data_IF_447287953717
#
_entry.id   IF_447287953717
#
_cell.length_a   1.000
_cell.length_b   1.000
_cell.length_c   1.000
_cell.angle_alpha   90.00
_cell.angle_beta   90.00
_cell.angle_gamma   90.00
#
_symmetry.space_group_name_H-M   'P 1'
#
loop_
_entity.id
_entity.type
_entity.pdbx_description
1 polymer ?
#
# COMPACT_ATOMS: atom_id res chain seq x y z
N UNK A 1 12.31 9.17 19.07
CA UNK A 1 12.84 10.25 17.99
C UNK A 1 13.51 9.79 17.00
N UNK A 2 13.02 8.55 16.42
CA UNK A 2 13.21 8.73 15.25
C UNK A 2 12.21 8.63 14.14
N UNK A 3 11.00 8.72 14.31
CA UNK A 3 9.84 9.52 13.38
C UNK A 3 10.16 11.07 12.89
N UNK A 4 10.10 11.44 14.07
CA UNK A 4 10.25 13.34 13.98
C UNK A 4 11.87 13.29 13.50
N UNK A 5 12.71 12.46 13.30
CA UNK A 5 13.83 12.69 11.76
C UNK A 5 13.55 12.64 10.31
N UNK A 6 12.72 11.03 10.11
CA UNK A 6 12.42 10.89 9.13
C UNK A 6 11.34 11.89 8.32
N UNK A 7 10.20 12.27 8.92
CA UNK A 7 9.40 13.17 8.45
C UNK A 7 10.46 14.77 8.42
N UNK A 8 11.32 15.07 9.18
CA UNK A 8 11.99 16.21 8.46
C UNK A 8 13.28 16.10 7.32
N UNK A 9 13.57 14.68 7.41
CA UNK A 9 14.28 14.36 5.99
C UNK A 9 13.36 14.35 4.78
N UNK A 10 12.16 14.12 4.74
CA UNK A 10 11.63 14.25 3.76
C UNK A 10 10.95 15.36 3.36
N UNK A 11 10.89 16.55 4.32
CA UNK A 11 10.60 18.00 3.92
C UNK A 11 11.59 18.67 3.58
N UNK A 12 13.05 18.08 3.51
CA UNK A 12 14.19 19.02 3.44
C UNK A 12 14.35 18.06 1.71
N UNK A 13 13.65 16.97 1.67
CA UNK A 13 13.80 16.26 0.13
C UNK A 13 13.00 17.12 -0.96
N UNK A 14 11.76 17.41 -0.22
CA UNK A 14 10.97 17.65 -1.02
C UNK A 14 11.06 19.33 -1.31
N UNK A 15 11.76 20.42 -0.54
CA UNK A 15 12.34 21.45 -0.66
C UNK A 15 13.36 21.66 -1.25
N UNK A 16 14.36 20.51 -1.39
CA UNK A 16 15.30 20.47 -2.33
C UNK A 16 14.93 20.19 -3.93
N UNK A 17 14.05 19.54 -4.24
CA UNK A 17 13.58 19.26 -5.14
C UNK A 17 12.84 20.50 -6.09
N UNK A 18 12.38 21.33 -5.17
CA UNK A 18 11.31 22.57 -5.80
C UNK A 18 12.46 23.52 -5.96
N UNK A 19 13.82 23.53 -5.10
CA UNK A 19 14.73 24.59 -5.71
C UNK A 19 15.30 24.00 -6.83
N UNK A 20 15.63 23.29 -6.59
CA UNK A 20 16.00 22.19 -8.14
C UNK A 20 15.37 22.52 -9.26
N UNK A 21 14.14 22.49 -9.65
CA UNK A 21 12.97 22.91 -10.56
C UNK A 21 13.41 24.79 -10.88
N UNK A 22 13.30 25.22 -9.94
CA UNK A 22 13.36 26.37 -10.15
C UNK A 22 14.49 26.94 -10.44
N UNK A 23 15.52 26.11 -10.07
CA UNK A 23 16.92 26.79 -10.47
C UNK A 23 17.24 26.31 -12.28
N UNK A 24 16.90 25.09 -12.64
CA UNK A 24 16.47 24.61 -13.96
C UNK A 24 15.97 25.38 -14.90
N UNK A 25 15.03 26.59 -14.51
CA UNK A 25 13.89 27.51 -15.35
C UNK A 25 14.95 28.48 -15.62
N UNK A 26 16.58 29.00 -14.88
CA UNK A 26 17.04 30.22 -15.75
C UNK A 26 17.94 30.07 -16.09
N UNK A 27 18.48 28.85 -17.05
CA UNK A 27 19.51 28.77 -17.80
C UNK A 27 19.50 28.38 -19.16
N UNK A 28 18.52 28.95 -19.76
CA UNK A 28 18.27 28.51 -21.06
C UNK A 28 18.91 30.17 -22.28
N UNK A 29 20.00 30.48 -21.93
CA UNK A 29 20.54 31.43 -22.88
C UNK A 29 22.01 30.91 -23.07
N UNK A 30 22.54 30.73 -24.30
CA UNK A 30 23.47 31.19 -25.39
C UNK A 30 24.56 29.61 -24.93
N UNK A 31 24.54 29.11 -26.25
CA UNK A 31 25.52 28.37 -27.19
C UNK A 31 25.47 26.90 -27.20
N UNK A 32 25.03 26.61 -28.52
CA UNK A 32 25.40 25.30 -28.82
C UNK A 32 24.58 25.37 -30.31
N UNK A 33 25.83 25.00 -31.62
CA UNK A 33 25.30 25.26 -32.59
C UNK A 33 25.53 23.87 -33.46
N UNK A 34 23.73 23.89 -34.47
CA UNK A 34 23.22 22.78 -34.48
C UNK A 34 23.02 21.36 -33.57
N UNK A 35 21.48 21.10 -34.16
CA UNK A 35 20.80 20.28 -34.87
C UNK A 35 19.40 21.48 -35.75
N UNK A 36 19.48 22.87 -34.97
CA UNK A 36 18.28 23.31 -34.94
C UNK A 36 18.24 24.03 -36.74
N UNK A 37 19.14 23.94 -36.72
CA UNK A 37 19.36 24.52 -38.73
C UNK A 37 18.06 24.54 -39.70
N UNK A 38 18.34 22.55 -39.80
CA UNK A 38 17.39 21.92 -40.77
C UNK A 38 15.94 22.24 -39.53
N UNK A 39 15.91 22.03 -39.03
CA UNK A 39 14.00 22.32 -38.13
C UNK A 39 13.92 23.61 -38.48
N UNK A 40 14.75 24.80 -38.23
CA UNK A 40 14.74 25.82 -38.18
C UNK A 40 13.61 26.17 -40.24
N UNK A 41 15.06 25.48 -41.09
CA UNK A 41 14.67 25.80 -42.34
C UNK A 41 13.24 25.60 -43.04
N UNK A 42 12.65 24.27 -42.26
CA UNK A 42 11.68 23.79 -42.39
C UNK A 42 10.39 24.52 -42.03
N UNK A 43 10.85 25.00 -40.92
CA UNK A 43 9.93 25.89 -39.93
C UNK A 43 9.65 27.52 -40.93
N UNK A 44 10.51 27.91 -41.41
CA UNK A 44 10.55 28.97 -42.86
C UNK A 44 9.54 28.87 -44.13
N UNK A 45 9.11 27.71 -44.04
CA UNK A 45 8.19 27.38 -45.07
C UNK A 45 6.58 27.34 -44.61
N UNK A 46 6.80 27.36 -43.18
CA UNK A 46 4.93 26.91 -42.44
C UNK A 46 4.60 27.72 -42.07
N UNK A 47 3.15 28.41 -42.21
CA UNK A 47 2.77 29.66 -41.07
C UNK A 47 2.93 29.68 -39.71
N UNK A 48 2.94 30.72 -39.01
CA UNK A 48 3.00 30.93 -37.59
C UNK A 48 1.87 29.70 -36.89
N UNK A 49 0.71 29.79 -37.52
CA UNK A 49 -0.37 29.25 -36.71
C UNK A 49 -0.21 27.75 -36.69
N UNK A 50 0.51 27.23 -38.12
CA UNK A 50 0.75 26.07 -37.74
C UNK A 50 2.19 25.26 -36.89
N UNK A 51 2.95 26.58 -36.67
CA UNK A 51 4.14 26.57 -35.90
C UNK A 51 3.36 26.52 -33.98
N UNK A 52 2.44 27.19 -34.08
CA UNK A 52 1.59 27.27 -32.69
C UNK A 52 1.07 26.04 -32.55
N UNK A 53 0.53 25.29 -33.17
CA UNK A 53 -0.11 24.17 -33.67
C UNK A 53 0.63 23.13 -33.08
N UNK A 54 1.98 22.76 -33.88
CA UNK A 54 3.01 21.97 -33.51
C UNK A 54 3.32 21.97 -32.42
N UNK A 55 3.87 23.37 -31.92
CA UNK A 55 4.22 23.51 -30.57
C UNK A 55 3.34 23.14 -29.18
N UNK A 56 2.04 23.19 -29.54
CA UNK A 56 0.91 22.63 -28.25
C UNK A 56 0.94 21.04 -28.59
N UNK A 57 1.08 20.41 -29.68
CA UNK A 57 0.96 18.95 -30.04
C UNK A 57 2.37 18.17 -29.11
N UNK A 58 3.59 19.43 -29.15
CA UNK A 58 4.84 18.44 -29.17
C UNK A 58 4.52 18.13 -27.22
N UNK A 59 4.11 19.52 -26.65
CA UNK A 59 3.67 19.68 -25.45
C UNK A 59 2.56 18.59 -24.92
N UNK A 60 1.85 18.36 -25.07
CA UNK A 60 0.33 17.15 -25.35
C UNK A 60 1.19 15.83 -25.14
N UNK A 61 1.51 15.83 -26.08
CA UNK A 61 2.46 14.22 -26.08
C UNK A 61 3.31 14.05 -25.25
N UNK A 62 4.46 14.73 -24.91
CA UNK A 62 5.23 15.03 -23.96
C UNK A 62 4.50 14.77 -22.60
N UNK A 63 3.12 15.84 -22.11
CA UNK A 63 2.18 15.54 -21.08
C UNK A 63 1.36 14.06 -21.40
N UNK A 64 1.15 13.83 -22.04
CA UNK A 64 0.37 12.24 -22.10
C UNK A 64 1.41 11.26 -21.95
N UNK A 65 2.91 10.94 -22.34
CA UNK A 65 4.24 10.34 -22.05
C UNK A 65 3.99 10.03 -20.70
N UNK A 66 4.28 11.20 -20.21
CA UNK A 66 4.39 11.59 -18.22
C UNK A 66 3.65 10.62 -17.89
N UNK A 67 1.89 10.89 -18.34
CA UNK A 67 0.84 10.48 -17.61
C UNK A 67 0.75 8.95 -17.73
N UNK A 68 1.08 8.58 -18.76
CA UNK A 68 1.40 6.89 -19.06
C UNK A 68 2.14 6.45 -18.00
N UNK A 69 3.14 6.66 -18.09
CA UNK A 69 4.22 6.66 -17.16
C UNK A 69 3.87 6.45 -15.60
N UNK A 70 2.76 7.46 -15.27
CA UNK A 70 2.56 7.63 -14.27
C UNK A 70 1.09 6.80 -13.90
N UNK A 71 0.80 6.28 -14.90
CA UNK A 71 -0.53 5.42 -14.47
C UNK A 71 0.01 3.86 -14.33
N UNK A 72 1.11 3.29 -15.51
CA UNK A 72 2.02 1.95 -15.27
C UNK A 72 2.30 1.81 -13.84
N UNK A 73 2.95 2.90 -12.95
CA UNK A 73 3.78 2.81 -12.00
C UNK A 73 2.33 2.86 -10.99
N UNK A 74 1.00 3.45 -11.04
CA UNK A 74 0.32 2.94 -9.83
C UNK A 74 -0.45 1.82 -10.46
N UNK A 75 -0.49 1.15 -10.67
CA UNK A 75 -0.62 0.10 -11.69
C UNK A 75 0.04 -0.70 -10.76
N UNK A 76 1.49 -0.89 -10.94
CA UNK A 76 2.70 -1.78 -10.48
C UNK A 76 1.72 -1.85 -8.49
N UNK A 77 1.98 -0.44 -8.21
CA UNK A 77 1.80 -0.17 -6.70
C UNK A 77 0.20 -0.98 -6.00
N UNK A 78 -1.09 -0.86 -7.48
CA UNK A 78 -2.24 -1.23 -6.85
C UNK A 78 -1.55 -2.53 -6.97
N UNK A 79 -0.96 -3.84 -8.04
CA UNK A 79 -0.70 -4.74 -7.45
C UNK A 79 -0.84 -5.35 -7.10
N UNK A 80 0.71 -4.80 -6.34
CA UNK A 80 1.84 -4.97 -5.11
C UNK A 80 0.77 -4.95 -3.56
N UNK A 81 -0.48 -3.66 -3.51
CA UNK A 81 -1.08 -3.78 -2.26
C UNK A 81 -2.17 -4.30 -2.33
N UNK A 82 -2.69 -5.46 -3.78
CA UNK A 82 -3.62 -6.51 -3.43
C UNK A 82 -3.57 -7.66 -3.12
N UNK A 83 -1.61 -8.36 -3.23
CA UNK A 83 -1.28 -8.98 -2.84
C UNK A 83 -0.91 -9.14 -1.40
N UNK A 84 -0.53 -8.12 -0.93
CA UNK A 84 -0.34 -7.72 0.39
C UNK A 84 -1.44 -8.10 1.30
N UNK A 85 -2.80 -7.64 0.92
CA UNK A 85 -4.09 -7.72 1.15
C UNK A 85 -4.63 -8.99 1.54
N UNK A 86 -4.28 -10.05 0.08
CA UNK A 86 -4.08 -11.66 -0.05
C UNK A 86 -3.03 -12.00 1.08
N UNK A 87 -2.01 -11.67 1.21
CA UNK A 87 -1.28 -12.17 1.95
C UNK A 87 -1.93 -11.88 3.55
N UNK A 88 -2.16 -10.68 4.36
CA UNK A 88 -2.44 -10.52 5.38
C UNK A 88 -4.30 -11.60 5.78
N UNK A 89 -4.92 -11.72 4.46
CA UNK A 89 -6.24 -12.60 4.42
C UNK A 89 -5.80 -13.84 4.92
N UNK A 90 -4.72 -14.62 4.10
CA UNK A 90 -4.48 -16.08 4.95
C UNK A 90 -3.65 -15.97 6.51
N UNK A 91 -2.63 -14.76 6.57
CA UNK A 91 -2.22 -14.80 7.53
C UNK A 91 -3.65 -15.18 8.60
N UNK A 92 -4.67 -13.95 8.34
CA UNK A 92 -6.04 -14.04 9.28
C UNK A 92 -6.27 -15.04 9.70
N UNK A 93 -6.58 -16.11 8.27
CA UNK A 93 -7.49 -17.57 8.38
C UNK A 93 -6.85 -17.87 9.09
N UNK A 94 -5.30 -18.05 9.24
CA UNK A 94 -4.54 -18.75 9.97
C UNK A 94 -3.94 -18.75 11.65
N UNK A 95 -4.52 -17.13 11.96
CA UNK A 95 -4.59 -17.30 13.05
C UNK A 95 -5.65 -17.49 13.61
N UNK A 96 -6.98 -17.45 12.98
CA UNK A 96 -8.34 -17.56 13.40
C UNK A 96 -8.62 -19.19 13.78
N UNK A 97 -7.38 -20.07 12.92
CA UNK A 97 -7.93 -21.48 13.05
C UNK A 97 -6.56 -21.67 14.00
N UNK A 98 -5.39 -20.87 14.59
CA UNK A 98 -4.66 -21.69 15.77
C UNK A 98 -5.54 -21.04 16.69
N UNK A 99 -6.27 -19.73 17.09
CA UNK A 99 -6.80 -19.44 17.62
C UNK A 99 -8.21 -20.53 18.17
N UNK A 100 -9.12 -21.03 17.48
CA UNK A 100 -9.91 -22.29 17.90
C UNK A 100 -9.40 -23.40 18.17
N UNK A 101 -7.95 -23.82 17.95
CA UNK A 101 -7.74 -25.20 18.12
C UNK A 101 -7.52 -25.09 19.69
N UNK A 102 -7.07 -23.76 20.18
CA UNK A 102 -6.17 -23.26 21.39
C UNK A 102 -7.70 -23.60 22.33
N UNK A 103 -8.60 -22.66 21.77
CA UNK A 103 -10.20 -22.67 22.30
C UNK A 103 -10.47 -23.70 23.01
N UNK A 104 -10.50 -25.11 21.54
CA UNK A 104 -10.92 -26.26 22.03
C UNK A 104 -10.04 -27.20 22.86
N UNK A 105 -8.81 -26.81 22.86
CA UNK A 105 -7.97 -27.85 23.91
C UNK A 105 -7.97 -27.13 25.19
N UNK A 106 -8.11 -25.97 25.51
CA UNK A 106 -8.60 -25.50 26.55
C UNK A 106 -9.79 -26.20 27.27
N UNK A 107 -10.96 -26.08 26.11
CA UNK A 107 -12.58 -26.47 26.60
C UNK A 107 -12.28 -27.59 26.95
N UNK A 108 -11.48 -29.18 26.26
CA UNK A 108 -10.91 -30.00 26.78
C UNK A 108 -10.71 -30.12 27.91
N UNK A 109 -9.83 -29.88 28.14
CA UNK A 109 -9.32 -29.83 29.42
C UNK A 109 -10.29 -29.18 30.48
N UNK A 110 -11.04 -28.13 30.67
CA UNK A 110 -11.95 -27.98 31.28
C UNK A 110 -12.78 -28.73 31.59
N UNK A 111 -13.37 -29.30 30.50
CA UNK A 111 -14.48 -30.20 30.33
C UNK A 111 -13.87 -32.08 30.90
N UNK A 112 -13.05 -32.14 30.31
CA UNK A 112 -12.40 -33.13 31.53
C UNK A 112 -12.18 -32.85 33.15
N UNK A 113 -11.72 -31.94 33.27
CA UNK A 113 -12.28 -31.50 35.15
C UNK A 113 -13.46 -31.87 35.23
N UNK A 114 -14.19 -31.37 34.73
CA UNK A 114 -15.94 -30.85 34.77
C UNK A 114 -16.58 -32.89 34.88
N UNK A 115 -16.11 -33.31 34.21
CA UNK A 115 -16.64 -34.82 33.58
C UNK A 115 -16.40 -35.57 34.90
N UNK A 116 -15.33 -35.70 35.70
CA UNK A 116 -14.75 -36.12 37.09
C UNK A 116 -15.24 -36.08 37.99
N UNK A 117 -16.28 -34.58 38.13
CA UNK A 117 -17.50 -34.35 39.01
C UNK A 117 -16.60 -33.49 39.74
N UNK A 118 -17.40 -32.46 40.73
CA UNK A 118 -16.91 -31.76 41.19
C UNK A 118 -16.46 -31.79 42.65
N UNK A 119 -16.43 -33.10 42.65
CA UNK A 119 -15.61 -33.75 44.00
C UNK A 119 -14.70 -34.59 43.69
N UNK A 120 -14.84 -35.16 42.62
CA UNK A 120 -13.32 -36.23 42.25
C UNK A 120 -11.82 -35.35 41.79
N UNK A 121 -12.54 -34.44 40.88
CA UNK A 121 -10.92 -33.56 41.10
C UNK A 121 -10.68 -32.90 42.01
N UNK A 122 -11.80 -32.02 42.78
CA UNK A 122 -10.87 -32.19 44.27
C UNK A 122 -10.29 -32.97 45.12
N UNK A 123 -11.12 -34.04 44.81
CA UNK A 123 -10.50 -35.57 45.66
C UNK A 123 -9.30 -36.13 45.37
N UNK A 124 -8.62 -35.77 43.79
CA UNK A 124 -7.71 -36.19 43.33
C UNK A 124 -6.67 -35.29 43.55
N UNK A 125 -6.58 -33.85 43.86
CA UNK A 125 -5.85 -32.55 44.01
C UNK A 125 -5.82 -33.37 45.69
N UNK A 126 -6.76 -33.45 46.96
CA UNK A 126 -6.79 -33.48 48.12
C UNK A 126 -6.25 -35.04 48.36
N UNK A 127 -6.24 -36.22 47.38
CA UNK A 127 -5.47 -37.58 47.22
C UNK A 127 -4.46 -37.26 46.96
N UNK A 128 -3.34 -36.65 47.75
CA UNK A 128 -1.67 -36.54 46.67
C UNK A 128 -1.20 -37.02 48.35
N UNK A 129 -0.54 -37.75 48.05
CA UNK A 129 0.02 -38.41 49.54
C UNK A 129 1.72 -37.54 50.11
N UNK A 130 1.52 -36.51 49.64
CA UNK A 130 2.18 -35.33 50.40
C UNK A 130 1.53 -33.77 50.08
N UNK A 131 1.72 -33.03 51.20
CA UNK A 131 1.61 -31.30 50.85
C UNK A 131 2.00 -30.71 49.12
N UNK A 132 2.94 -31.27 49.30
CA UNK A 132 4.29 -30.99 48.12
C UNK A 132 3.29 -31.19 47.11
N UNK A 133 2.99 -32.67 46.87
CA UNK A 133 2.14 -33.14 45.74
C UNK A 133 0.91 -32.22 45.38
N UNK A 134 0.09 -31.79 46.47
CA UNK A 134 -0.92 -31.06 46.38
C UNK A 134 -0.81 -29.53 45.52
N UNK A 135 0.11 -29.15 46.40
CA UNK A 135 0.58 -27.81 45.67
C UNK A 135 1.42 -27.67 44.62
N UNK A 136 1.64 -28.91 44.08
CA UNK A 136 2.47 -29.02 43.01
C UNK A 136 0.96 -29.33 41.91
N UNK A 137 -0.03 -29.86 42.00
CA UNK A 137 -0.79 -30.17 40.89
C UNK A 137 -2.10 -28.78 40.98
N UNK A 138 -1.93 -27.87 41.70
CA UNK A 138 -2.40 -26.82 41.72
C UNK A 138 -2.28 -26.05 40.76
N UNK A 139 -0.48 -25.67 41.36
CA UNK A 139 0.44 -24.65 40.62
C UNK A 139 0.04 -25.06 38.67
N UNK A 140 -0.13 -26.56 38.26
CA UNK A 140 0.00 -26.76 37.17
C UNK A 140 -0.70 -25.94 36.63
N UNK A 141 -2.16 -26.76 37.52
CA UNK A 141 -3.44 -26.00 36.62
C UNK A 141 -3.63 -24.35 36.72
N UNK A 142 -3.33 -23.52 37.62
CA UNK A 142 -2.98 -21.81 37.81
C UNK A 142 -2.25 -21.83 36.52
N UNK A 143 -1.01 -22.21 36.47
CA UNK A 143 -0.22 -21.84 35.39
C UNK A 143 -1.14 -22.24 33.98
N UNK A 144 -1.70 -23.43 33.47
CA UNK A 144 -2.19 -24.00 32.52
C UNK A 144 -2.95 -22.47 31.98
N UNK A 145 -4.04 -22.34 33.07
CA UNK A 145 -5.14 -21.01 32.31
C UNK A 145 -4.90 -20.34 32.50
N UNK A 146 -3.73 -19.39 33.30
CA UNK A 146 -3.10 -18.56 33.06
C UNK A 146 -2.19 -18.26 31.79
N UNK A 147 -1.23 -19.47 31.20
CA UNK A 147 -0.52 -19.41 30.27
C UNK A 147 -1.66 -19.54 28.54
N UNK A 148 -3.12 -20.40 28.90
CA UNK A 148 -3.09 -20.46 28.00
C UNK A 148 -4.60 -19.41 27.57
N UNK A 149 -4.60 -18.64 28.75
CA UNK A 149 -5.16 -17.12 28.68
C UNK A 149 -4.39 -16.06 27.81
N UNK A 150 -3.22 -15.89 28.36
CA UNK A 150 -1.97 -14.87 27.47
C UNK A 150 -2.03 -15.25 26.10
N UNK A 151 -1.95 -16.74 25.94
CA UNK A 151 -2.12 -16.73 24.68
C UNK A 151 -2.84 -16.91 23.82
N UNK A 152 -4.12 -16.85 24.30
CA UNK A 152 -5.71 -16.39 23.23
C UNK A 152 -5.38 -14.76 23.29
N UNK A 153 -5.16 -14.49 24.29
CA UNK A 153 -4.95 -12.40 24.44
C UNK A 153 -3.85 -12.18 23.26
N UNK A 154 -2.78 -12.86 23.43
CA UNK A 154 -1.96 -12.65 22.11
C UNK A 154 -2.33 -12.32 20.90
N UNK A 155 -3.04 -13.54 20.63
CA UNK A 155 -3.59 -14.74 19.46
C UNK A 155 -4.46 -13.07 18.79
N UNK A 156 -5.74 -12.80 19.96
CA UNK A 156 -6.86 -12.02 19.52
C UNK A 156 -5.98 -10.70 19.29
N UNK A 157 -5.13 -10.04 19.75
CA UNK A 157 -4.01 -8.79 19.68
C UNK A 157 -4.00 -8.78 18.12
N UNK A 158 -2.82 -9.86 17.94
CA UNK A 158 -2.51 -10.45 16.66
C UNK A 158 -3.37 -10.29 15.22
N UNK A 159 -4.26 -10.86 16.00
CA UNK A 159 -5.78 -10.87 14.92
C UNK A 159 -5.93 -9.47 14.48
N UNK A 160 -6.67 -8.85 15.37
CA UNK A 160 -6.91 -7.01 15.89
C UNK A 160 -5.87 -6.66 14.56
N UNK A 161 -4.55 -6.50 14.86
CA UNK A 161 -3.68 -5.66 14.70
C UNK A 161 -3.59 -6.32 12.77
N UNK A 162 -3.82 -7.65 12.26
CA UNK A 162 -3.74 -8.43 10.64
C UNK A 162 -5.02 -7.25 10.23
N UNK A 163 -6.09 -7.06 10.96
CA UNK A 163 -7.63 -6.98 10.20
C UNK A 163 -7.37 -5.36 10.47
N UNK A 164 -7.00 -4.60 11.45
CA UNK A 164 -6.53 -3.13 11.29
C UNK A 164 -6.01 -2.50 9.78
N UNK A 165 -4.85 -3.64 9.60
CA UNK A 165 -3.60 -3.11 8.67
C UNK A 165 -4.17 -3.72 7.26
N UNK A 166 -5.02 -4.62 7.35
CA UNK A 166 -5.65 -5.16 5.71
C UNK A 166 -7.09 -3.93 5.83
N UNK A 167 -7.83 -3.55 6.96
CA UNK A 167 -8.42 -2.27 6.81
C UNK A 167 -7.57 -0.74 6.25
N UNK A 168 -6.49 -1.07 6.56
CA UNK A 168 -5.49 0.79 5.94
C UNK A 168 -5.52 0.47 5.11
N UNK A 169 -5.22 -0.59 4.47
CA UNK A 169 -4.25 -1.36 2.66
C UNK A 169 -5.40 -1.30 1.84
N UNK A 170 -6.79 -1.70 2.13
CA UNK A 170 -8.04 -1.55 1.87
C UNK A 170 -8.50 -0.38 1.56
N UNK A 171 -8.34 0.81 2.36
CA UNK A 171 -8.65 1.94 1.96
C UNK A 171 -7.75 2.75 1.26
N UNK A 172 -6.10 2.42 1.46
CA UNK A 172 -4.92 3.00 0.33
C UNK A 172 -5.43 2.05 -0.99
N UNK A 173 -5.42 1.31 -1.29
CA UNK A 173 -6.21 0.62 -2.46
C UNK A 173 -7.22 1.22 -3.18
N UNK A 174 -8.39 1.55 -2.39
CA UNK A 174 -9.17 2.19 -2.97
C UNK A 174 -9.05 3.86 -3.77
N UNK A 175 -8.33 4.25 -3.23
CA UNK A 175 -8.05 6.21 -3.19
C UNK A 175 -7.01 5.72 -4.67
N UNK A 176 -6.22 4.80 -4.43
CA UNK A 176 -5.37 4.40 -5.83
C UNK A 176 -6.29 4.16 -6.98
N UNK A 177 -7.01 3.61 -6.69
CA UNK A 177 -7.87 2.87 -8.32
C UNK A 177 -8.82 4.10 -8.19
N UNK A 178 -9.14 5.02 -7.59
CA UNK A 178 -9.80 6.18 -7.70
C UNK A 178 -8.93 7.00 -8.59
N UNK A 179 -7.32 7.53 -8.10
CA UNK A 179 -6.54 8.26 -8.91
C UNK A 179 -6.33 7.70 -10.02
N UNK A 180 -6.55 6.35 -10.40
CA UNK A 180 -5.52 5.51 -11.27
C UNK A 180 -7.37 5.91 -13.10
N UNK A 181 -8.75 5.68 -11.83
CA UNK A 181 -9.21 6.00 -13.27
C UNK A 181 -9.60 7.00 -13.15
N UNK A 182 -8.79 8.62 -12.73
CA UNK A 182 -8.90 9.90 -12.84
C UNK A 182 -8.09 10.26 -13.78
N UNK A 183 -7.18 9.51 -13.35
CA UNK A 183 -5.56 9.81 -14.53
C UNK A 183 -6.04 9.26 -15.96
N UNK A 184 -6.45 7.89 -16.17
CA UNK A 184 -7.09 7.54 -17.22
C UNK A 184 -7.85 8.30 -17.99
N UNK A 185 -9.49 9.02 -17.72
CA UNK A 185 -10.08 10.06 -18.18
C UNK A 185 -9.33 11.39 -18.60
N UNK A 186 -8.08 11.78 -18.00
CA UNK A 186 -7.10 13.41 -18.28
C UNK A 186 -6.73 12.58 -19.00
N UNK A 187 -6.06 11.39 -19.43
CA UNK A 187 -5.17 10.75 -20.76
C UNK A 187 -5.97 10.47 -22.09
N UNK A 188 -7.02 10.36 -21.79
CA UNK A 188 -8.18 10.22 -23.02
C UNK A 188 -8.65 11.50 -23.66
N UNK A 189 -9.08 12.30 -22.54
CA UNK A 189 -9.01 13.58 -23.02
C UNK A 189 -8.13 14.49 -23.63
N UNK A 190 -6.98 14.26 -23.04
CA UNK A 190 -5.79 14.46 -24.29
C UNK A 190 -5.72 14.27 -25.31
N UNK A 191 -5.92 13.21 -25.35
CA UNK A 191 -5.77 12.11 -26.41
C UNK A 191 -6.25 12.20 -27.58
N UNK A 192 -7.50 12.89 -27.21
CA UNK A 192 -8.91 13.04 -28.38
C UNK A 192 -8.26 14.85 -29.02
N UNK A 193 -7.93 15.84 -27.79
CA UNK A 193 -7.51 16.96 -27.88
C UNK A 193 -6.53 16.75 -28.90
N UNK A 194 -5.56 16.32 -28.79
CA UNK A 194 -3.86 15.68 -29.90
C UNK A 194 -4.66 15.16 -31.05
N UNK A 195 -5.67 14.51 -30.96
CA UNK A 195 -6.44 14.03 -32.57
C UNK A 195 -6.75 15.46 -33.46
N UNK A 196 -7.54 15.99 -32.73
CA UNK A 196 -8.69 17.59 -33.20
C UNK A 196 -7.57 18.15 -33.14
N UNK A 197 -6.19 18.97 -32.73
CA UNK A 197 -5.25 19.64 -33.68
C UNK A 197 -4.36 18.57 -34.87
N UNK A 198 -4.22 17.63 -34.70
CA UNK A 198 -3.80 16.95 -35.99
C UNK A 198 -4.61 16.65 -36.66
N UNK A 199 -5.67 16.79 -37.00
CA UNK A 199 -6.91 17.20 -38.06
C UNK A 199 -6.94 18.53 -38.16
N UNK A 200 -6.77 19.43 -37.26
CA UNK A 200 -6.49 20.80 -37.49
C UNK A 200 -5.50 21.06 -38.36
N UNK A 201 -4.30 20.60 -38.08
CA UNK A 201 -3.06 20.93 -39.02
C UNK A 201 -3.12 20.32 -39.98
N UNK A 202 -3.52 18.78 -40.62
CA UNK A 202 -3.98 18.56 -42.37
C UNK A 202 -4.38 19.87 -42.54
N UNK A 203 -5.97 20.32 -42.01
CA UNK A 203 -6.93 20.72 -42.80
C UNK A 203 -5.96 22.54 -43.27
N UNK A 204 -4.89 22.92 -42.21
CA UNK A 204 -3.91 23.93 -42.69
C UNK A 204 -3.27 23.66 -44.19
N UNK A 205 -2.30 22.57 -44.29
CA UNK A 205 -1.72 22.12 -45.10
C UNK A 205 -2.26 21.72 -46.38
N UNK A 206 -3.69 21.89 -46.71
CA UNK A 206 -4.39 22.00 -47.99
C UNK A 206 -4.82 23.27 -48.04
#
# INVERSE_FOLDING_TARGET
MSKLRKTKAIVLLIIAITLAIMILSVSATVGQQSPFSEVKEKLSAISEEEKEVLQNLFILTQEIELMEKAEKELVLETEAIRKEIEDLEKAIAQEELVYEKKKESLKQVLKSYQRMGSGSFLEIILDSDSLSTFLQRINILRDLARNTEMLLEQLEASGKKLVDEKSELSAKLALLNDKQESLRKVINDKTELKAEKEEYLASLEG
#
